data_IF_475632073967
#
_entry.id   IF_475632073967
#
_cell.length_a   1.000
_cell.length_b   1.000
_cell.length_c   1.000
_cell.angle_alpha   90.00
_cell.angle_beta   90.00
_cell.angle_gamma   90.00
#
_symmetry.space_group_name_H-M   'P 1'
#
loop_
_entity.id
_entity.type
_entity.pdbx_description
1 polymer ?
#
# COMPACT_ATOMS: atom_id res chain seq x y z
N UNK A 1 1.46 20.33 6.08
CA UNK A 1 1.07 20.18 4.58
C UNK A 1 -0.16 20.11 3.43
N UNK A 2 -1.22 20.10 4.33
CA UNK A 2 -2.65 19.98 3.81
C UNK A 2 -2.71 18.94 2.70
N UNK A 3 -2.07 17.37 3.35
CA UNK A 3 -2.25 16.25 2.91
C UNK A 3 -2.88 15.65 3.74
N UNK A 4 -3.82 14.53 2.79
CA UNK A 4 -4.57 13.93 3.87
C UNK A 4 -3.78 12.25 3.36
N UNK A 5 -3.98 11.11 4.26
CA UNK A 5 -4.51 11.07 5.59
C UNK A 5 -3.86 11.62 6.90
N UNK A 6 -4.26 11.74 7.60
CA UNK A 6 -4.08 12.52 9.13
C UNK A 6 -5.43 11.86 9.80
N UNK A 7 -4.76 11.43 11.02
CA UNK A 7 -5.38 11.24 12.09
C UNK A 7 -5.34 12.28 13.40
N UNK A 8 -6.43 12.24 14.42
CA UNK A 8 -6.06 12.35 15.73
C UNK A 8 -6.35 11.09 16.43
N UNK A 9 -5.50 10.51 17.78
CA UNK A 9 -5.79 9.88 18.19
C UNK A 9 -5.57 10.46 19.47
N UNK A 10 -6.44 10.59 20.47
CA UNK A 10 -6.08 11.22 22.13
C UNK A 10 -5.38 12.27 21.97
N UNK A 11 -5.32 12.90 20.83
CA UNK A 11 -4.44 14.75 20.94
C UNK A 11 -3.14 14.25 20.28
N UNK A 12 -2.98 12.93 19.52
CA UNK A 12 -1.54 12.32 18.94
C UNK A 12 -2.00 12.48 17.49
N UNK A 13 -1.04 13.73 16.90
CA UNK A 13 -1.58 14.08 15.73
C UNK A 13 -0.19 13.02 15.09
N UNK A 14 -0.82 11.40 13.66
CA UNK A 14 0.00 10.88 13.08
C UNK A 14 -0.43 11.69 11.27
N UNK A 15 0.48 11.68 11.08
CA UNK A 15 0.22 12.07 9.38
C UNK A 15 1.09 10.87 8.54
N UNK A 16 1.48 10.34 7.40
CA UNK A 16 1.86 9.78 6.32
C UNK A 16 1.10 8.09 6.65
N UNK A 17 0.51 8.00 5.48
CA UNK A 17 -0.22 6.74 5.44
C UNK A 17 0.10 5.27 5.87
N UNK A 18 1.40 5.36 5.85
CA UNK A 18 2.37 4.09 6.02
C UNK A 18 2.73 4.06 7.44
N UNK A 19 2.93 5.29 7.93
CA UNK A 19 3.50 5.74 9.33
C UNK A 19 2.08 5.30 10.58
N UNK A 20 0.46 5.84 9.61
CA UNK A 20 -0.58 5.60 10.40
C UNK A 20 -0.80 4.41 10.05
N UNK A 21 -0.95 3.67 9.78
CA UNK A 21 -1.08 1.88 9.45
C UNK A 21 0.17 1.49 10.44
N UNK A 22 1.34 1.16 10.78
CA UNK A 22 2.26 1.10 11.51
C UNK A 22 1.99 1.83 13.29
N UNK A 23 1.33 2.56 12.83
CA UNK A 23 1.06 3.33 14.70
C UNK A 23 -0.19 2.53 15.10
N UNK A 24 -1.37 2.68 14.06
CA UNK A 24 -2.76 1.94 14.68
C UNK A 24 -2.38 0.22 14.66
N UNK A 25 -1.64 -0.51 13.96
CA UNK A 25 -1.06 -1.66 14.33
C UNK A 25 -0.72 -1.53 15.38
N UNK A 26 0.36 -1.23 16.22
CA UNK A 26 0.43 -1.30 17.46
C UNK A 26 -0.33 -0.61 18.64
N UNK A 27 -1.07 0.39 18.37
CA UNK A 27 -1.90 1.35 19.41
C UNK A 27 -3.41 0.22 19.45
N UNK A 28 -3.72 -0.57 18.51
CA UNK A 28 -4.69 -1.61 18.20
C UNK A 28 -4.33 -3.47 18.10
N UNK A 29 -3.44 -3.96 19.33
CA UNK A 29 -2.88 -5.03 19.68
C UNK A 29 -4.20 -6.04 19.09
N UNK A 30 -5.18 -5.93 19.78
CA UNK A 30 -5.72 -7.02 19.49
C UNK A 30 -6.86 -7.41 18.59
N UNK A 31 -6.39 -6.24 17.14
CA UNK A 31 -6.80 -6.32 15.91
C UNK A 31 -5.88 -6.99 15.10
N UNK A 32 -4.68 -8.29 16.19
CA UNK A 32 -3.79 -8.69 15.08
C UNK A 32 -2.99 -8.59 14.03
N UNK A 33 -2.61 -7.12 13.92
CA UNK A 33 -2.53 -6.83 12.29
C UNK A 33 -0.76 -6.21 12.61
N UNK A 34 -0.33 -6.04 13.48
CA UNK A 34 1.26 -5.51 13.48
C UNK A 34 1.29 -7.16 13.59
N UNK A 35 2.95 -6.88 12.83
CA UNK A 35 4.24 -7.97 12.53
C UNK A 35 4.72 -9.05 14.10
N UNK A 36 4.24 -10.17 13.34
CA UNK A 36 5.11 -11.00 14.67
C UNK A 36 6.67 -10.66 14.23
N UNK A 37 7.53 -11.28 15.11
CA UNK A 37 9.08 -10.96 15.38
C UNK A 37 9.72 -11.17 14.16
N UNK A 38 9.75 -12.87 14.02
CA UNK A 38 10.22 -12.76 12.36
C UNK A 38 9.54 -12.08 11.22
N UNK A 39 8.30 -11.44 11.12
CA UNK A 39 7.59 -10.92 10.11
C UNK A 39 7.99 -9.55 9.90
N UNK A 40 8.81 -8.80 11.09
CA UNK A 40 9.25 -7.39 11.11
C UNK A 40 9.97 -7.24 9.80
N UNK A 41 11.17 -7.98 9.23
CA UNK A 41 11.78 -7.64 8.29
C UNK A 41 11.14 -7.49 7.19
N UNK A 42 10.10 -8.08 6.86
CA UNK A 42 9.51 -8.19 5.59
C UNK A 42 7.97 -6.92 5.89
N UNK A 43 7.81 -6.87 6.56
CA UNK A 43 6.52 -5.68 7.24
C UNK A 43 6.79 -4.52 6.70
N UNK A 44 8.41 -4.12 7.31
CA UNK A 44 9.20 -2.98 7.53
C UNK A 44 9.48 -2.51 6.19
N UNK A 45 9.95 -3.40 5.12
CA UNK A 45 10.78 -3.36 4.07
C UNK A 45 9.39 -3.13 2.91
N UNK A 46 8.02 -4.07 2.96
CA UNK A 46 7.48 -3.48 2.07
C UNK A 46 6.59 -2.41 2.46
N UNK A 47 6.79 -2.09 3.75
CA UNK A 47 5.37 -1.13 3.90
C UNK A 47 6.36 0.40 3.34
N UNK A 48 7.57 0.64 3.36
CA UNK A 48 8.51 1.39 3.30
C UNK A 48 8.89 1.51 1.62
N UNK A 49 8.35 -0.17 1.24
CA UNK A 49 8.78 0.19 -0.36
C UNK A 49 7.71 1.06 -0.64
N UNK A 50 6.52 0.66 -0.35
CA UNK A 50 5.06 1.32 -1.20
C UNK A 50 5.34 2.41 -0.97
N UNK A 51 5.87 3.11 0.52
CA UNK A 51 5.38 4.93 0.33
C UNK A 51 6.65 5.56 -0.24
N UNK A 52 8.03 4.81 -0.79
CA UNK A 52 8.85 5.48 -1.09
C UNK A 52 8.90 5.26 -2.95
N UNK A 53 9.22 3.93 -3.28
CA UNK A 53 9.68 3.43 -4.69
C UNK A 53 8.50 3.25 -4.96
N UNK A 54 7.21 2.97 -4.55
CA UNK A 54 6.16 2.69 -5.59
C UNK A 54 5.19 4.28 -5.75
N UNK A 55 5.42 4.77 -4.53
CA UNK A 55 4.57 5.90 -4.92
C UNK A 55 5.47 6.81 -6.00
N UNK A 56 6.82 7.16 -5.75
CA UNK A 56 7.68 7.64 -6.38
C UNK A 56 7.51 7.53 -7.98
N UNK A 57 7.50 5.97 -7.92
CA UNK A 57 7.57 5.54 -9.74
C UNK A 57 6.26 5.97 -9.99
N UNK A 58 5.10 5.37 -9.58
CA UNK A 58 3.66 6.10 -9.95
C UNK A 58 3.41 7.32 -10.10
N UNK A 59 3.79 8.02 -9.19
CA UNK A 59 3.36 9.68 -9.38
C UNK A 59 4.24 10.56 -10.57
N UNK A 60 5.74 9.79 -10.60
CA UNK A 60 6.30 10.43 -11.43
C UNK A 60 6.38 10.25 -13.29
N UNK A 61 5.50 8.70 -12.78
CA UNK A 61 4.98 8.50 -14.47
C UNK A 61 3.98 9.08 -14.52
N UNK A 62 2.79 9.81 -13.83
CA UNK A 62 1.49 9.99 -14.08
C UNK A 62 1.55 11.22 -13.92
N UNK A 63 3.01 12.27 -13.78
CA UNK A 63 3.14 13.29 -14.14
C UNK A 63 3.94 13.07 -15.41
N UNK A 64 4.33 12.21 -16.23
CA UNK A 64 5.27 12.85 -17.60
C UNK A 64 6.65 12.18 -17.14
N UNK A 65 6.92 11.93 -15.88
CA UNK A 65 8.58 12.12 -15.73
C UNK A 65 8.76 10.52 -16.30
N UNK A 66 10.12 10.27 -16.72
CA UNK A 66 10.34 9.15 -17.10
C UNK A 66 12.13 9.42 -16.40
N UNK A 67 12.90 8.36 -16.18
CA UNK A 67 13.98 7.96 -15.47
C UNK A 67 14.83 7.39 -16.49
N UNK A 68 15.56 8.29 -16.95
CA UNK A 68 16.53 7.27 -18.15
C UNK A 68 17.59 6.05 -17.71
N UNK A 69 17.82 5.64 -18.34
CA UNK A 69 19.32 4.64 -17.87
C UNK A 69 20.51 5.11 -16.93
N UNK A 70 20.95 6.49 -17.38
CA UNK A 70 21.88 6.67 -16.83
C UNK A 70 21.45 7.39 -15.39
N UNK A 71 20.30 7.77 -15.60
CA UNK A 71 19.71 8.46 -13.95
C UNK A 71 19.06 7.26 -13.16
N UNK A 72 19.01 6.08 -13.22
CA UNK A 72 18.60 4.82 -12.47
C UNK A 72 19.06 4.63 -11.42
N UNK A 73 20.45 4.87 -11.21
CA UNK A 73 21.36 5.20 -9.94
C UNK A 73 21.12 5.92 -9.29
N UNK A 74 20.51 7.08 -9.68
CA UNK A 74 20.29 8.39 -8.68
C UNK A 74 19.30 8.15 -7.98
N UNK A 75 17.84 7.83 -8.85
CA UNK A 75 16.18 7.54 -8.64
C UNK A 75 16.57 6.20 -7.73
N UNK A 76 15.81 6.70 -6.53
CA UNK A 76 15.97 5.53 -5.44
C UNK A 76 14.93 4.74 -5.44
N UNK A 77 13.77 4.56 -6.72
CA UNK A 77 13.22 3.75 -7.41
C UNK A 77 13.71 2.82 -8.63
N UNK A 78 14.77 3.33 -9.03
CA UNK A 78 14.87 3.14 -10.18
C UNK A 78 14.81 3.45 -11.01
N UNK A 79 13.90 2.50 -11.61
CA UNK A 79 12.47 3.00 -12.93
C UNK A 79 10.96 2.38 -12.72
N UNK A 80 10.56 2.52 -12.97
CA UNK A 80 8.65 2.14 -13.20
C UNK A 80 8.86 0.71 -13.32
N UNK A 81 9.31 0.18 -14.57
CA UNK A 81 9.07 -1.19 -14.93
C UNK A 81 9.51 -2.38 -13.74
N UNK A 82 10.81 -2.01 -13.29
CA UNK A 82 11.71 -2.47 -12.45
C UNK A 82 10.82 -2.87 -10.41
N UNK A 83 9.96 -1.87 -10.40
CA UNK A 83 9.08 -1.66 -9.14
C UNK A 83 7.71 -1.96 -9.72
N UNK A 84 7.32 -2.43 -10.77
CA UNK A 84 5.85 -3.44 -11.18
C UNK A 84 6.57 -4.48 -10.97
N UNK A 85 8.10 -4.93 -11.57
CA UNK A 85 8.57 -6.55 -11.44
C UNK A 85 8.73 -7.24 -10.11
N UNK A 86 8.99 -5.82 -9.28
CA UNK A 86 9.64 -6.36 -7.91
C UNK A 86 7.89 -6.64 -7.11
N UNK A 87 7.54 -6.35 -7.81
CA UNK A 87 5.99 -5.98 -6.58
C UNK A 87 5.24 -7.56 -7.32
N UNK A 88 5.48 -7.88 -8.62
CA UNK A 88 4.73 -8.80 -9.20
C UNK A 88 5.31 -10.35 -8.57
N UNK A 89 6.73 -10.10 -9.12
CA UNK A 89 7.41 -11.15 -7.98
C UNK A 89 7.18 -11.78 -6.68
N UNK A 90 7.00 -10.47 -5.73
CA UNK A 90 6.51 -10.67 -4.66
C UNK A 90 4.91 -11.40 -4.39
N UNK A 91 3.96 -11.36 -4.80
CA UNK A 91 3.01 -11.33 -4.82
C UNK A 91 2.78 -13.11 -6.25
N UNK A 92 3.97 -13.15 -6.54
CA UNK A 92 3.72 -14.41 -7.42
C UNK A 92 4.05 -15.59 -6.28
N UNK A 93 5.33 -15.24 -5.24
CA UNK A 93 5.34 -15.97 -4.27
C UNK A 93 4.68 -16.16 -3.32
N UNK A 94 3.86 -14.78 -2.59
CA UNK A 94 3.48 -14.79 -1.43
C UNK A 94 2.01 -14.33 -1.43
N UNK A 95 1.21 -14.97 -0.58
CA UNK A 95 -0.43 -14.60 -0.48
C UNK A 95 -0.38 -13.13 0.66
N UNK A 96 0.39 -12.73 0.95
CA UNK A 96 0.27 -11.02 1.65
C UNK A 96 1.91 -10.99 1.40
N UNK A 97 1.87 -9.53 1.90
CA UNK A 97 3.26 -8.87 2.49
C UNK A 97 4.41 -9.87 3.35
N UNK A 98 3.71 -10.20 4.49
CA UNK A 98 4.60 -11.03 5.40
C UNK A 98 4.53 -12.18 5.40
N UNK A 99 3.85 -13.29 4.04
CA UNK A 99 4.26 -14.42 3.60
C UNK A 99 1.97 -14.90 3.55
N UNK A 100 1.98 -15.94 4.45
CA UNK A 100 0.73 -16.56 4.72
C UNK A 100 -0.42 -15.38 5.58
N UNK A 101 0.05 -14.85 6.28
CA UNK A 101 -0.61 -14.24 7.07
C UNK A 101 -1.02 -12.02 6.72
N UNK A 102 -1.89 -12.10 6.94
CA UNK A 102 -2.62 -10.24 6.41
C UNK A 102 -2.03 -9.72 8.04
N UNK A 103 -1.63 -8.46 7.58
CA UNK A 103 -0.90 -7.21 8.23
C UNK A 103 -1.17 -6.35 7.66
N UNK A 104 -0.99 -4.83 8.64
CA UNK A 104 -1.38 -3.95 8.53
C UNK A 104 -0.45 -3.46 7.40
N UNK A 105 0.60 -3.89 6.74
CA UNK A 105 1.61 -3.65 5.27
C UNK A 105 0.55 -3.88 4.59
N UNK A 106 -0.52 -4.91 4.56
CA UNK A 106 -1.42 -5.36 3.73
C UNK A 106 -2.27 -4.24 3.18
N UNK A 107 -2.66 -3.56 4.36
CA UNK A 107 -3.57 -2.64 3.79
C UNK A 107 -2.75 -1.35 3.31
N UNK A 108 -1.99 -0.98 3.39
CA UNK A 108 -1.22 -0.20 2.98
C UNK A 108 -0.39 -0.26 1.47
N UNK A 109 0.04 -1.69 1.41
CA UNK A 109 0.30 -2.57 0.16
C UNK A 109 -0.75 -2.17 -0.85
N UNK A 110 -1.56 -2.66 -0.17
CA UNK A 110 -3.15 -3.86 -0.74
C UNK A 110 -3.19 -2.06 -1.08
N UNK A 111 -4.06 -0.86 -0.71
CA UNK A 111 -4.64 -0.04 -1.43
C UNK A 111 -3.96 0.32 -2.92
N UNK A 112 -2.15 0.35 -2.57
CA UNK A 112 -1.40 1.03 -3.94
C UNK A 112 -1.64 0.18 -5.32
N UNK A 113 -1.75 -1.32 -4.44
CA UNK A 113 -2.78 -2.25 -5.75
C UNK A 113 -3.57 -1.75 -6.39
N UNK A 114 -4.64 -2.22 -5.28
CA UNK A 114 -5.64 -1.80 -5.76
C UNK A 114 -6.27 -0.59 -6.77
N UNK A 115 -5.78 0.51 -6.37
CA UNK A 115 -5.68 1.73 -6.72
C UNK A 115 -5.11 2.09 -7.97
N UNK A 116 -3.87 1.26 -7.82
CA UNK A 116 -3.18 1.58 -8.79
C UNK A 116 -3.29 0.91 -10.22
N UNK A 117 -4.16 -0.70 -10.06
CA UNK A 117 -4.92 -1.43 -11.18
C UNK A 117 -5.78 -0.71 -11.64
N UNK A 118 -6.91 -0.70 -10.65
CA UNK A 118 -8.10 0.79 -10.65
C UNK A 118 -8.27 1.87 -11.39
N UNK A 119 -6.86 2.51 -11.14
CA UNK A 119 -7.01 4.09 -11.69
C UNK A 119 -5.79 3.67 -13.56
N UNK A 120 -5.62 2.55 -13.54
CA UNK A 120 -4.28 2.26 -14.59
C UNK A 120 -2.66 2.75 -14.03
N UNK A 121 -2.54 3.24 -13.02
CA UNK A 121 -1.35 3.81 -13.35
C UNK A 121 0.16 2.47 -12.42
N UNK A 122 -1.13 1.25 -12.33
CA UNK A 122 0.08 0.02 -12.24
C UNK A 122 -0.89 -1.22 -13.17
N UNK A 123 -0.19 -1.48 -13.73
CA UNK A 123 -0.67 -2.76 -15.15
C UNK A 123 -1.56 -3.77 -14.41
N UNK A 124 -2.82 -4.41 -15.53
CA UNK A 124 -3.36 -5.66 -14.83
C UNK A 124 -2.33 -6.79 -14.41
N UNK A 125 -1.56 -7.20 -13.54
CA UNK A 125 -1.34 -8.59 -13.75
C UNK A 125 -2.04 -9.31 -12.93
N UNK A 126 -1.62 -10.77 -13.07
CA UNK A 126 -2.75 -12.13 -12.54
C UNK A 126 -2.76 -12.19 -11.17
N UNK A 127 -0.85 -11.92 -10.49
CA UNK A 127 -0.82 -11.95 -8.91
C UNK A 127 -1.36 -10.82 -8.27
N UNK A 128 -1.20 -9.20 -8.90
CA UNK A 128 -1.98 -7.80 -8.67
C UNK A 128 -3.44 -8.03 -8.41
N UNK A 129 -3.82 -8.69 -9.86
CA UNK A 129 -5.84 -9.01 -9.53
C UNK A 129 -6.08 -10.12 -8.36
N UNK A 130 -5.32 -11.10 -7.95
CA UNK A 130 -5.01 -12.45 -7.42
C UNK A 130 -5.02 -11.62 -5.82
N UNK A 131 -4.06 -10.84 -5.94
CA UNK A 131 -3.62 -10.32 -4.23
C UNK A 131 -4.84 -8.72 -3.69
N UNK A 132 -5.46 -8.59 -5.14
CA UNK A 132 -6.20 -7.26 -4.92
C UNK A 132 -7.77 -7.66 -4.00
N UNK A 133 -8.02 -9.04 -4.96
CA UNK A 133 -9.14 -9.75 -4.63
C UNK A 133 -8.65 -10.48 -3.34
N UNK A 134 -7.76 -10.71 -2.75
CA UNK A 134 -7.54 -11.38 -1.30
C UNK A 134 -7.85 -10.08 -0.17
N UNK A 135 -7.20 -9.04 -0.36
CA UNK A 135 -7.52 -7.92 0.53
C UNK A 135 -8.73 -7.42 0.35
N UNK A 136 -9.53 -6.83 -1.04
CA UNK A 136 -10.96 -6.59 -0.94
C UNK A 136 -12.09 -7.40 -0.47
N UNK A 137 -11.56 -8.79 -0.48
CA UNK A 137 -12.94 -9.44 -0.29
C UNK A 137 -13.19 -9.37 1.54
N UNK A 138 -12.04 -9.07 2.26
CA UNK A 138 -11.90 -8.95 3.56
C UNK A 138 -13.01 -8.57 4.58
N UNK A 139 -14.29 -8.67 5.02
CA UNK A 139 -15.12 -8.11 5.68
C UNK A 139 -14.96 -7.20 6.14
N UNK A 140 -13.39 -6.74 6.60
CA UNK A 140 -13.09 -5.30 7.41
C UNK A 140 -13.19 -4.18 6.32
N UNK A 141 -12.58 -4.75 5.15
CA UNK A 141 -12.87 -3.71 3.68
C UNK A 141 -14.16 -3.40 3.38
N UNK A 142 -15.13 -4.75 3.33
CA UNK A 142 -16.31 -4.33 2.67
C UNK A 142 -17.15 -3.27 3.70
N UNK A 143 -16.85 -3.74 5.38
CA UNK A 143 -17.74 -2.74 6.17
C UNK A 143 -16.89 -1.34 6.42
N UNK A 144 -15.44 -0.84 5.54
CA UNK A 144 -15.15 0.01 5.42
C UNK A 144 -15.62 0.87 4.07
N UNK A 145 -15.72 0.45 3.03
CA UNK A 145 -15.98 0.93 1.72
C UNK A 145 -17.35 1.25 1.85
N UNK A 146 -18.33 0.47 2.11
CA UNK A 146 -19.90 0.76 2.61
C UNK A 146 -20.13 1.94 3.26
N UNK A 147 -18.89 2.33 4.39
CA UNK A 147 -19.38 3.50 5.17
C UNK A 147 -18.74 4.54 4.23
N UNK A 148 -17.51 4.64 3.53
CA UNK A 148 -17.58 5.51 2.26
C UNK A 148 -18.56 5.93 0.94
N UNK A 149 -18.87 4.67 0.48
CA UNK A 149 -20.37 4.57 -0.36
C UNK A 149 -21.23 5.23 -0.01
N UNK A 150 -21.46 5.23 1.31
CA UNK A 150 -22.80 5.67 2.30
C UNK A 150 -22.51 6.97 1.87
N UNK A 151 -21.57 7.89 2.81
CA UNK A 151 -20.93 8.91 3.02
C UNK A 151 -21.30 9.76 1.28
N UNK A 152 -20.40 8.99 0.20
CA UNK A 152 -20.68 9.83 -1.31
C UNK A 152 -21.63 10.25 -1.81
N UNK A 153 -22.52 8.99 -1.48
CA UNK A 153 -23.73 8.87 -1.91
C UNK A 153 -24.74 10.36 -1.06
N UNK A 154 -24.90 11.11 0.34
CA UNK A 154 -25.29 11.54 0.52
C UNK A 154 -24.95 13.16 0.35
N UNK A 155 -23.69 13.18 -0.17
CA UNK A 155 -23.05 14.16 -0.63
C UNK A 155 -22.95 14.74 -2.03
N UNK A 156 -23.61 13.40 -2.92
CA UNK A 156 -23.53 14.03 -4.26
C UNK A 156 -24.99 14.54 -4.66
#
# INVERSE_FOLDING_TARGET
MGKVPAIDHDGQIVTEGAAICAYLAEAFPDAGLAPAPDERADYYRWLFFAAGPVEAAITNRSMGFSVSTDQERMAGYGNYDRVVEVLDTKFQADDYVCGERFTMADVYVGAQIVWGTQFGTLPERESFVAYGKRVTEREAYQAAKAVDDALIAANS
#
